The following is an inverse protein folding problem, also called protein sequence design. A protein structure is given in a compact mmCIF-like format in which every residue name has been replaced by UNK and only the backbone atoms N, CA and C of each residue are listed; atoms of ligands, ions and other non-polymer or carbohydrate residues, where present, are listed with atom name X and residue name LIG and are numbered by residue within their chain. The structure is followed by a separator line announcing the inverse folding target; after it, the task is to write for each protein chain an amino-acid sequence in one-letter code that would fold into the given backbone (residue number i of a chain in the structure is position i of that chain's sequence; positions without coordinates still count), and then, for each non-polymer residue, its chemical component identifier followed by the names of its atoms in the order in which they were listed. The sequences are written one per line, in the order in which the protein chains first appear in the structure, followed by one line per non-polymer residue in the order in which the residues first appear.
data_IF_933326000573
#
_entry.id   IF_933326000573
#
_cell.length_a   1.000
_cell.length_b   1.000
_cell.length_c   1.000
_cell.angle_alpha   90.00
_cell.angle_beta   90.00
_cell.angle_gamma   90.00
#
_symmetry.space_group_name_H-M   'P 1'
#
loop_
_entity.id
_entity.type
_entity.pdbx_description
1 polymer ?
#
# COMPACT_ATOMS: atom_id res chain seq x y z
N UNK A 1 -53.33 -32.78 -9.26
CA UNK A 1 -53.44 -31.03 -9.39
C UNK A 1 -52.53 -31.48 -8.21
N UNK A 2 -50.93 -31.15 -8.52
CA UNK A 2 -50.36 -29.91 -8.98
C UNK A 2 -50.14 -28.79 -8.04
N UNK A 3 -48.89 -28.09 -7.65
CA UNK A 3 -47.48 -28.66 -7.79
C UNK A 3 -46.81 -27.81 -7.04
N UNK A 4 -45.55 -28.25 -6.51
CA UNK A 4 -44.47 -26.92 -5.80
C UNK A 4 -43.26 -28.01 -5.72
N UNK A 5 -42.39 -27.54 -6.88
CA UNK A 5 -40.67 -28.33 -7.18
C UNK A 5 -39.73 -27.64 -6.19
N UNK A 6 -38.96 -28.75 -5.45
CA UNK A 6 -38.50 -28.25 -4.45
C UNK A 6 -36.75 -28.16 -5.58
N UNK A 7 -36.26 -27.30 -6.07
CA UNK A 7 -34.53 -27.25 -6.51
C UNK A 7 -34.19 -26.18 -5.49
N UNK A 8 -33.19 -27.38 -5.24
CA UNK A 8 -31.36 -27.27 -4.85
C UNK A 8 -30.78 -26.97 -6.38
N UNK A 9 -29.44 -26.77 -5.90
CA UNK A 9 -28.13 -26.42 -7.67
C UNK A 9 -27.66 -25.44 -7.55
N UNK A 10 -26.60 -24.84 -7.71
CA UNK A 10 -25.60 -25.70 -6.98
C UNK A 10 -24.29 -24.35 -6.97
N UNK A 11 -22.70 -25.12 -6.32
CA UNK A 11 -21.22 -24.03 -6.06
C UNK A 11 -21.19 -25.82 -7.39
N UNK A 12 -20.13 -24.98 -8.55
CA UNK A 12 -18.85 -26.03 -9.25
C UNK A 12 -17.72 -26.44 -7.81
N UNK A 13 -17.44 -27.37 -7.77
CA UNK A 13 -16.47 -27.57 -7.58
C UNK A 13 -15.84 -28.24 -8.72
N UNK A 14 -14.64 -28.11 -9.51
CA UNK A 14 -14.24 -28.98 -10.65
C UNK A 14 -12.88 -30.15 -9.95
N UNK A 15 -13.22 -31.50 -9.13
CA UNK A 15 -12.11 -32.14 -9.48
C UNK A 15 -11.79 -32.70 -10.84
N UNK A 16 -10.83 -32.88 -10.97
CA UNK A 16 -10.18 -33.63 -12.11
C UNK A 16 -9.21 -35.01 -11.76
N UNK A 17 -9.51 -35.97 -12.00
CA UNK A 17 -8.59 -37.12 -12.30
C UNK A 17 -8.62 -37.78 -12.84
N UNK A 18 -7.53 -38.25 -13.53
CA UNK A 18 -7.42 -40.23 -14.00
C UNK A 18 -5.61 -39.62 -14.45
N UNK A 19 -5.42 -41.43 -14.08
CA UNK A 19 -3.68 -41.54 -14.65
C UNK A 19 -4.29 -41.88 -16.02
N UNK A 20 -3.02 -42.34 -16.93
CA UNK A 20 -1.99 -43.81 -16.81
C UNK A 20 -0.80 -43.83 -16.59
N UNK A 21 -0.54 -45.00 -16.01
CA UNK A 21 0.40 -45.82 -16.15
C UNK A 21 1.25 -45.88 -17.80
N UNK A 22 2.11 -46.22 -18.29
CA UNK A 22 3.36 -46.41 -17.60
C UNK A 22 5.01 -45.97 -18.48
N UNK A 23 5.97 -46.04 -18.33
CA UNK A 23 7.21 -46.98 -18.29
C UNK A 23 8.37 -46.84 -18.16
N UNK A 24 9.43 -47.34 -17.86
CA UNK A 24 10.85 -46.62 -17.87
C UNK A 24 11.42 -47.70 -18.74
N UNK A 25 12.36 -47.07 -19.89
CA UNK A 25 13.94 -47.52 -19.06
C UNK A 25 15.10 -46.70 -18.53
N UNK A 26 16.51 -47.58 -17.97
CA UNK A 26 17.24 -47.44 -17.18
C UNK A 26 18.39 -47.05 -18.75
N UNK A 27 19.58 -46.13 -17.32
CA UNK A 27 21.17 -46.23 -18.21
C UNK A 27 21.49 -44.99 -18.94
N UNK A 28 22.39 -44.60 -18.77
CA UNK A 28 23.75 -44.89 -18.23
C UNK A 28 24.42 -43.42 -17.88
N UNK A 29 25.32 -43.90 -16.74
CA UNK A 29 26.96 -43.73 -16.45
C UNK A 29 27.22 -41.60 -16.58
N UNK A 30 27.36 -41.09 -16.06
CA UNK A 30 28.60 -40.36 -14.58
C UNK A 30 29.75 -40.57 -15.72
N UNK A 31 30.46 -39.43 -15.62
CA UNK A 31 31.53 -38.80 -15.15
C UNK A 31 31.75 -37.49 -14.59
N UNK A 32 32.80 -37.43 -13.22
CA UNK A 32 33.37 -36.33 -13.20
C UNK A 32 34.81 -36.77 -13.42
N UNK A 33 36.14 -35.66 -14.19
CA UNK A 33 36.91 -35.43 -12.86
C UNK A 33 37.26 -33.71 -12.77
N UNK A 34 38.07 -33.71 -11.42
CA UNK A 34 38.69 -32.35 -11.31
C UNK A 34 40.56 -32.90 -11.60
N UNK A 35 41.68 -31.96 -10.97
CA UNK A 35 41.49 -30.52 -11.06
C UNK A 35 43.01 -30.47 -12.16
N UNK A 36 43.43 -29.08 -11.74
CA UNK A 36 44.97 -28.41 -12.10
C UNK A 36 45.14 -26.98 -12.10
N UNK A 37 45.37 -26.41 -11.27
CA UNK A 37 46.65 -25.94 -10.89
C UNK A 37 47.42 -24.79 -11.62
N UNK A 38 47.81 -23.75 -11.60
CA UNK A 38 49.16 -22.63 -11.99
C UNK A 38 49.12 -21.54 -10.48
N UNK A 39 50.09 -21.29 -10.27
CA UNK A 39 50.13 -20.26 -9.93
C UNK A 39 51.79 -19.40 -10.10
N UNK A 40 51.74 -18.58 -10.22
CA UNK A 40 53.11 -18.09 -10.74
C UNK A 40 52.77 -16.39 -9.99
N UNK A 41 54.19 -15.98 -9.13
CA UNK A 41 53.98 -15.00 -8.48
C UNK A 41 55.29 -14.39 -9.37
N UNK A 42 55.44 -12.80 -9.62
CA UNK A 42 56.55 -11.63 -10.00
C UNK A 42 56.66 -10.74 -9.64
N UNK A 43 57.92 -10.04 -8.67
CA UNK A 43 57.62 -8.59 -8.06
C UNK A 43 58.74 -7.97 -8.38
N UNK A 44 58.89 -6.67 -8.60
CA UNK A 44 59.87 -5.71 -8.64
C UNK A 44 59.37 -4.62 -8.89
N UNK A 45 60.12 -3.39 -8.29
CA UNK A 45 60.16 -1.84 -8.52
C UNK A 45 60.29 -1.02 -9.17
N UNK A 46 60.28 0.28 -9.02
CA UNK A 46 60.51 1.69 -9.18
C UNK A 46 60.69 1.74 -10.86
N UNK A 47 60.31 2.87 -11.48
CA UNK A 47 60.18 4.75 -11.02
C UNK A 47 60.58 5.40 -12.22
N UNK A 48 59.31 6.93 -11.98
CA UNK A 48 59.47 7.70 -12.33
C UNK A 48 58.67 7.89 -13.96
N UNK A 49 56.89 9.03 -13.82
CA UNK A 49 56.75 9.92 -14.22
C UNK A 49 56.99 10.62 -15.56
N UNK A 50 55.83 11.46 -15.75
CA UNK A 50 54.84 11.92 -15.91
C UNK A 50 53.71 12.04 -16.87
N UNK A 51 52.37 11.55 -16.48
CA UNK A 51 51.59 13.10 -17.34
C UNK A 51 50.33 12.56 -16.33
N UNK A 52 49.69 14.00 -16.49
CA UNK A 52 48.37 14.89 -15.96
C UNK A 52 47.55 14.09 -15.83
N UNK A 53 47.04 13.92 -14.49
CA UNK A 53 45.32 13.71 -14.14
C UNK A 53 45.33 13.84 -13.10
N UNK A 54 45.01 14.69 -12.14
CA UNK A 54 44.65 15.25 -10.82
C UNK A 54 43.27 16.27 -11.10
N UNK A 55 42.30 16.32 -9.82
CA UNK A 55 40.93 17.15 -9.79
C UNK A 55 39.92 16.44 -10.27
N UNK A 56 38.93 16.19 -9.93
CA UNK A 56 37.59 16.09 -10.02
C UNK A 56 37.07 14.75 -8.89
N UNK A 57 37.33 14.71 -7.99
CA UNK A 57 36.53 13.42 -7.29
C UNK A 57 36.40 13.82 -5.17
N UNK A 58 36.08 15.23 -5.36
CA UNK A 58 36.14 16.14 -3.83
C UNK A 58 34.64 16.98 -3.96
N UNK A 59 33.86 17.13 -4.89
CA UNK A 59 32.61 17.33 -4.62
C UNK A 59 31.31 17.73 -4.71
N UNK A 60 31.29 15.93 -5.12
CA UNK A 60 30.09 15.19 -5.17
C UNK A 60 29.27 14.74 -4.15
N UNK A 61 30.40 14.22 -2.80
CA UNK A 61 29.93 13.45 -2.03
C UNK A 61 29.04 14.71 -0.89
N UNK A 62 29.81 15.87 -0.98
CA UNK A 62 29.31 17.09 0.37
C UNK A 62 27.92 17.11 -0.20
N UNK A 63 27.54 17.54 -1.06
CA UNK A 63 25.99 18.10 -1.61
C UNK A 63 24.96 17.02 -1.14
N UNK A 64 24.76 15.60 -1.08
CA UNK A 64 23.98 14.50 -0.95
C UNK A 64 23.56 14.46 0.28
N UNK A 65 25.08 14.62 1.27
CA UNK A 65 25.42 14.58 2.61
C UNK A 65 24.40 15.38 3.32
N UNK A 66 24.74 16.67 2.79
CA UNK A 66 24.18 18.31 2.79
C UNK A 66 22.38 18.07 3.33
N UNK A 67 21.53 17.80 2.02
CA UNK A 67 20.39 17.75 1.74
C UNK A 67 19.82 16.80 2.63
N UNK A 68 20.45 15.12 3.03
CA UNK A 68 20.45 14.74 3.89
C UNK A 68 19.59 15.32 5.47
N UNK A 69 21.24 16.12 5.86
CA UNK A 69 21.09 16.59 7.36
C UNK A 69 20.52 17.59 7.43
N UNK A 70 19.59 17.98 6.59
CA UNK A 70 18.44 19.69 6.56
C UNK A 70 17.29 18.77 7.24
N UNK A 71 16.86 17.75 6.00
CA UNK A 71 15.43 17.12 6.13
C UNK A 71 15.67 16.50 7.49
N UNK A 72 16.39 15.79 7.77
CA UNK A 72 17.03 15.30 9.27
C UNK A 72 16.64 16.61 10.56
N UNK A 73 17.28 17.82 10.12
CA UNK A 73 16.99 18.69 11.29
C UNK A 73 15.93 19.41 11.74
N UNK A 74 14.86 19.78 9.97
CA UNK A 74 13.57 20.21 10.16
C UNK A 74 12.61 19.27 11.05
N UNK A 75 12.53 17.76 11.39
CA UNK A 75 11.63 17.43 11.96
C UNK A 75 11.94 17.10 13.48
N UNK A 76 13.18 17.92 13.62
CA UNK A 76 13.19 17.76 15.38
C UNK A 76 13.46 19.12 16.28
N UNK A 77 12.71 20.64 15.50
CA UNK A 77 12.44 21.46 16.15
C UNK A 77 10.84 21.83 16.90
N UNK A 78 9.84 21.12 17.49
CA UNK A 78 9.54 20.70 18.33
C UNK A 78 9.41 19.67 19.41
N UNK A 79 9.57 19.13 20.43
CA UNK A 79 9.64 17.89 20.86
C UNK A 79 8.45 18.25 21.93
N UNK A 80 6.85 17.63 21.91
CA UNK A 80 6.42 16.95 22.24
C UNK A 80 6.32 15.45 22.23
N UNK A 81 7.50 15.01 23.48
CA UNK A 81 7.61 13.71 23.88
C UNK A 81 6.46 12.84 24.05
N UNK A 82 5.08 13.61 24.45
CA UNK A 82 4.03 12.33 24.87
C UNK A 82 3.23 12.08 23.46
N UNK A 83 3.38 13.05 22.22
CA UNK A 83 2.71 13.25 21.22
C UNK A 83 2.82 11.34 20.68
N UNK A 84 1.72 10.74 20.31
CA UNK A 84 1.92 9.31 19.88
C UNK A 84 1.78 9.85 17.96
N UNK A 85 2.44 8.84 17.26
CA UNK A 85 2.98 9.04 15.79
C UNK A 85 2.41 8.17 15.42
N UNK A 86 2.13 7.79 13.77
CA UNK A 86 1.95 6.66 13.10
C UNK A 86 3.26 6.58 12.19
N UNK A 87 4.14 5.87 12.12
CA UNK A 87 5.06 6.14 11.10
C UNK A 87 4.64 4.62 9.86
N UNK A 88 4.82 5.13 8.49
CA UNK A 88 5.01 3.73 7.52
C UNK A 88 6.08 3.88 6.62
N UNK A 89 6.79 3.12 6.08
CA UNK A 89 8.13 3.24 5.64
C UNK A 89 7.90 1.55 4.69
N UNK A 90 8.55 1.53 3.32
CA UNK A 90 8.59 0.25 2.91
C UNK A 90 10.51 0.30 1.98
N UNK A 91 10.71 -0.61 1.97
CA UNK A 91 12.26 -0.26 1.17
C UNK A 91 12.20 -2.07 0.89
N UNK A 92 12.29 -2.22 -0.88
CA UNK A 92 12.82 -3.54 -1.54
C UNK A 92 14.24 -3.26 -1.51
N UNK A 93 15.04 -4.23 -0.71
CA UNK A 93 16.33 -4.68 -0.90
C UNK A 93 17.05 -6.01 -0.32
N UNK A 94 17.61 -6.54 -1.16
CA UNK A 94 18.15 -8.20 -0.62
C UNK A 94 18.74 -8.06 0.73
N UNK A 95 17.90 -9.05 1.84
CA UNK A 95 17.67 -9.18 3.22
C UNK A 95 18.24 -10.88 3.23
N UNK A 96 19.46 -11.08 3.34
CA UNK A 96 20.35 -12.71 3.09
C UNK A 96 19.66 -13.21 4.00
N UNK A 97 19.54 -13.12 5.49
CA UNK A 97 18.61 -14.33 6.24
C UNK A 97 17.48 -13.04 7.10
N UNK A 98 16.75 -13.25 6.69
CA UNK A 98 15.13 -12.07 7.21
C UNK A 98 14.93 -12.77 8.16
N UNK A 99 15.54 -13.50 9.05
CA UNK A 99 14.81 -14.69 10.53
C UNK A 99 15.77 -14.01 11.44
N UNK A 100 17.38 -13.99 10.99
CA UNK A 100 18.00 -13.09 11.75
C UNK A 100 18.08 -11.13 11.62
N UNK A 101 17.83 -11.18 10.35
CA UNK A 101 17.18 -9.91 11.00
C UNK A 101 15.85 -9.28 11.54
N UNK A 102 15.04 -10.26 11.64
CA UNK A 102 13.78 -10.26 12.61
C UNK A 102 14.36 -10.15 13.99
N UNK A 103 15.01 -11.09 14.25
CA UNK A 103 15.63 -11.06 15.31
C UNK A 103 16.90 -10.21 15.99
N UNK A 104 17.10 -9.18 15.48
CA UNK A 104 17.74 -7.90 15.32
C UNK A 104 17.02 -6.69 15.82
N UNK A 105 15.70 -6.88 14.84
CA UNK A 105 14.56 -5.63 14.83
C UNK A 105 14.20 -6.02 16.21
N UNK A 106 13.32 -7.41 16.59
CA UNK A 106 12.97 -7.41 18.30
C UNK A 106 13.79 -7.40 18.80
N UNK A 107 15.24 -7.43 18.98
CA UNK A 107 15.91 -7.26 20.29
C UNK A 107 16.48 -5.54 20.22
N UNK A 108 15.62 -4.79 19.87
CA UNK A 108 15.72 -3.01 19.33
C UNK A 108 14.71 -2.95 19.56
N UNK A 109 13.51 -3.67 19.43
CA UNK A 109 12.22 -3.13 20.41
C UNK A 109 11.93 -3.72 21.66
N UNK A 110 12.82 -4.18 22.31
CA UNK A 110 12.69 -4.36 23.66
C UNK A 110 12.97 -3.23 24.68
N UNK A 111 11.92 -3.04 25.52
CA UNK A 111 11.45 -1.69 26.16
C UNK A 111 11.19 -0.71 25.79
N UNK A 112 11.10 -0.60 24.39
CA UNK A 112 10.28 0.55 23.33
C UNK A 112 8.24 0.49 23.76
N UNK A 113 7.70 1.44 23.47
CA UNK A 113 6.54 1.70 23.22
C UNK A 113 6.01 1.58 22.15
N UNK A 114 6.12 0.21 20.79
CA UNK A 114 5.88 0.50 19.66
C UNK A 114 5.05 -0.92 19.34
N UNK A 115 3.79 -0.24 18.73
CA UNK A 115 2.62 -1.21 18.22
C UNK A 115 2.50 -0.90 16.73
N UNK A 116 2.67 -2.10 16.14
CA UNK A 116 2.28 -1.56 14.43
C UNK A 116 2.35 -3.32 13.98
N UNK A 117 2.60 -3.34 12.82
CA UNK A 117 3.08 -4.60 11.73
C UNK A 117 4.00 -4.71 10.67
N UNK A 118 5.58 -5.01 10.74
CA UNK A 118 7.18 -5.00 10.48
C UNK A 118 7.46 -6.08 10.06
N UNK A 119 6.81 -6.25 8.72
CA UNK A 119 7.31 -7.92 8.10
C UNK A 119 8.60 -7.66 7.03
N UNK A 120 9.42 -8.47 7.49
CA UNK A 120 10.93 -8.86 6.58
C UNK A 120 10.52 -9.68 5.60
N UNK A 121 11.29 -9.75 4.78
CA UNK A 121 11.58 -10.94 4.10
C UNK A 121 12.87 -11.21 2.77
N UNK A 122 13.00 -11.80 1.95
CA UNK A 122 14.59 -11.46 1.44
C UNK A 122 14.44 -10.37 0.44
N UNK A 123 13.27 -10.08 -0.20
CA UNK A 123 13.00 -8.86 -0.97
C UNK A 123 12.69 -7.69 -0.10
N UNK A 124 12.70 -7.46 1.18
CA UNK A 124 13.51 -6.12 1.87
C UNK A 124 12.67 -6.34 3.21
N UNK A 125 11.56 -4.76 3.61
CA UNK A 125 10.86 -4.70 4.90
C UNK A 125 9.59 -4.29 4.10
N UNK A 126 8.70 -4.04 4.84
CA UNK A 126 7.63 -3.39 5.01
C UNK A 126 7.27 -3.33 6.56
N UNK A 127 6.97 -1.40 6.65
CA UNK A 127 6.73 -1.27 8.26
C UNK A 127 5.39 -0.13 8.23
N UNK A 128 4.60 -0.73 9.25
CA UNK A 128 3.45 0.28 9.52
C UNK A 128 3.17 -0.03 11.38
N UNK A 129 3.74 0.83 12.13
CA UNK A 129 4.04 1.61 13.41
C UNK A 129 3.09 2.57 13.95
N UNK A 130 2.95 2.49 15.62
CA UNK A 130 2.54 3.79 16.54
C UNK A 130 3.19 3.54 17.47
N UNK A 131 3.07 4.78 18.09
CA UNK A 131 4.33 4.56 19.20
C UNK A 131 4.19 6.34 19.87
N UNK A 132 4.63 6.64 20.95
CA UNK A 132 5.48 8.03 21.12
C UNK A 132 6.56 8.39 20.35
N UNK A 133 6.34 9.62 19.93
CA UNK A 133 7.09 10.16 19.17
C UNK A 133 8.58 9.52 19.15
N UNK A 134 9.31 9.63 20.34
CA UNK A 134 11.03 9.43 20.87
C UNK A 134 10.99 8.01 19.90
N UNK A 135 9.98 6.86 20.51
CA UNK A 135 10.57 5.72 20.11
C UNK A 135 10.17 5.33 18.73
N UNK A 136 9.40 5.89 18.47
CA UNK A 136 8.98 5.65 17.06
C UNK A 136 10.09 6.26 16.27
N UNK A 137 10.55 7.00 16.32
CA UNK A 137 11.16 7.88 15.51
C UNK A 137 13.06 7.57 16.15
N UNK A 138 13.27 7.16 17.04
CA UNK A 138 14.45 6.28 17.31
C UNK A 138 14.26 4.75 16.97
N UNK A 139 13.54 3.93 16.53
CA UNK A 139 13.57 2.52 15.80
C UNK A 139 14.12 3.54 14.18
N UNK A 140 13.02 4.31 13.65
CA UNK A 140 13.29 5.06 12.24
C UNK A 140 15.02 5.16 12.36
N UNK A 141 15.74 6.30 13.13
CA UNK A 141 16.89 6.22 13.36
C UNK A 141 18.21 5.35 13.14
N UNK A 142 17.50 3.98 14.17
CA UNK A 142 18.49 2.74 14.25
C UNK A 142 18.20 1.89 12.54
N UNK A 143 16.95 1.65 11.95
CA UNK A 143 17.03 1.33 10.56
C UNK A 143 18.00 2.34 9.60
N UNK A 144 18.04 2.88 9.74
CA UNK A 144 18.74 3.99 8.87
C UNK A 144 20.36 3.72 9.29
N UNK A 145 20.52 3.53 10.48
CA UNK A 145 21.97 3.32 10.28
C UNK A 145 23.07 2.11 9.58
N UNK A 146 21.92 1.25 9.09
CA UNK A 146 22.04 -0.22 7.82
C UNK A 146 22.21 0.91 6.39
N UNK A 147 23.06 0.90 6.19
CA UNK A 147 23.37 1.40 4.42
C UNK A 147 22.10 0.36 3.28
N UNK A 148 21.70 -0.53 3.78
CA UNK A 148 20.38 -1.51 3.09
C UNK A 148 19.23 -0.41 3.49
N UNK A 149 19.16 0.64 4.41
CA UNK A 149 17.76 1.37 4.38
C UNK A 149 18.16 2.97 4.62
N UNK A 150 19.07 3.41 5.03
CA UNK A 150 19.57 4.60 5.17
C UNK A 150 19.04 5.79 4.45
N UNK A 151 18.56 5.59 3.20
CA UNK A 151 17.58 6.21 2.13
C UNK A 151 16.24 6.05 2.52
N UNK A 152 15.47 5.41 3.49
CA UNK A 152 14.23 5.22 3.13
C UNK A 152 13.05 5.74 3.25
N UNK A 153 12.54 6.27 2.32
CA UNK A 153 11.28 7.36 3.08
C UNK A 153 10.62 7.01 3.81
N UNK A 154 10.27 7.66 4.96
CA UNK A 154 9.48 7.46 6.45
C UNK A 154 8.08 8.60 6.12
N UNK A 155 6.97 8.20 6.09
CA UNK A 155 5.75 8.65 6.26
C UNK A 155 5.33 9.09 7.45
N UNK A 156 5.09 9.73 8.09
CA UNK A 156 4.52 10.40 9.10
C UNK A 156 3.18 11.06 9.23
N UNK A 157 2.64 10.62 10.24
CA UNK A 157 1.32 10.96 10.39
C UNK A 157 0.76 11.07 11.72
N UNK A 158 -0.16 12.32 12.67
CA UNK A 158 -0.21 12.10 14.11
C UNK A 158 -1.69 10.94 14.54
N UNK A 159 -1.34 10.83 15.60
CA UNK A 159 -2.16 9.94 16.24
C UNK A 159 -2.66 10.31 17.75
N UNK A 160 -3.41 10.98 17.76
CA UNK A 160 -4.10 12.00 18.96
C UNK A 160 -5.09 10.90 20.00
N UNK A 161 -4.87 10.35 19.73
CA UNK A 161 -5.77 8.71 20.60
C UNK A 161 -5.03 7.86 21.03
N UNK A 162 -3.50 7.99 21.08
CA UNK A 162 -2.63 7.18 21.44
C UNK A 162 -2.64 6.09 20.35
N UNK A 163 -2.17 5.21 20.51
CA UNK A 163 -1.38 3.23 19.55
C UNK A 163 -2.96 3.12 18.54
N UNK A 164 -2.53 3.17 17.14
CA UNK A 164 -3.17 2.74 16.51
C UNK A 164 -3.68 1.73 15.70
N UNK A 165 -2.60 0.49 16.55
CA UNK A 165 -2.68 -0.80 16.52
C UNK A 165 -2.73 -1.70 17.90
N UNK A 166 -3.44 -2.41 18.08
CA UNK A 166 -3.26 -3.02 19.56
C UNK A 166 -2.38 -3.95 19.81
N UNK A 167 -1.36 -3.75 19.19
CA UNK A 167 -0.01 -5.02 19.22
C UNK A 167 1.02 -5.23 18.19
N UNK A 168 2.60 -4.91 18.95
CA UNK A 168 3.38 -5.09 17.69
C UNK A 168 3.55 -6.87 17.01
N UNK A 169 3.49 -7.01 15.56
CA UNK A 169 3.87 -7.80 14.68
C UNK A 169 4.98 -7.66 13.80
N UNK A 170 6.02 -8.03 14.84
CA UNK A 170 7.23 -7.81 13.68
C UNK A 170 7.45 -9.10 13.54
N UNK A 171 7.95 -9.69 12.39
CA UNK A 171 8.30 -11.13 11.80
C UNK A 171 8.10 -10.99 10.51
N UNK A 172 8.98 -12.28 10.17
CA UNK A 172 9.04 -12.95 8.37
C UNK A 172 7.70 -12.70 8.34
N UNK A 173 7.67 -13.07 6.36
CA UNK A 173 6.51 -13.05 6.08
C UNK A 173 6.77 -13.37 4.52
N UNK A 174 6.39 -14.38 3.72
CA UNK A 174 6.98 -14.69 2.48
C UNK A 174 6.36 -13.62 1.50
N UNK A 175 5.41 -12.87 1.62
CA UNK A 175 5.50 -11.80 0.65
C UNK A 175 4.83 -10.39 1.78
N UNK A 176 5.45 -9.03 1.47
CA UNK A 176 5.22 -8.34 2.08
C UNK A 176 4.23 -7.38 1.79
N UNK A 177 3.59 -7.61 0.72
CA UNK A 177 2.35 -7.13 0.53
C UNK A 177 1.62 -8.69 -0.70
N UNK A 178 -0.03 -8.45 -0.18
CA UNK A 178 -0.60 -9.71 -0.39
C UNK A 178 -1.35 -9.64 -1.90
N UNK A 179 -0.45 -10.62 -2.74
CA UNK A 179 -0.46 -10.52 -4.02
C UNK A 179 -1.17 -11.98 -4.28
N UNK A 180 -2.02 -12.38 -4.95
CA UNK A 180 -2.25 -14.33 -5.56
C UNK A 180 -0.97 -14.88 -6.25
N UNK A 181 -0.74 -16.06 -6.00
CA UNK A 181 0.41 -16.18 -6.62
C UNK A 181 1.69 -16.00 -5.55
N UNK A 182 1.61 -15.06 -4.27
CA UNK A 182 2.53 -14.27 -3.90
C UNK A 182 3.90 -13.08 -4.90
N UNK A 183 4.71 -12.83 -3.98
CA UNK A 183 5.47 -11.68 -4.99
C UNK A 183 6.76 -12.13 -4.71
N UNK A 184 7.40 -13.44 -4.55
CA UNK A 184 8.58 -14.17 -4.75
C UNK A 184 8.99 -14.13 -5.93
N UNK A 185 8.45 -14.53 -7.21
CA UNK A 185 8.71 -14.66 -8.04
C UNK A 185 9.11 -13.56 -9.08
N UNK A 186 8.43 -12.21 -8.38
CA UNK A 186 8.67 -10.99 -9.07
C UNK A 186 9.85 -10.37 -8.86
N UNK A 187 10.54 -9.55 -9.43
CA UNK A 187 11.92 -8.87 -9.54
C UNK A 187 12.07 -7.73 -9.02
N UNK A 188 11.34 -7.59 -8.04
CA UNK A 188 10.95 -6.34 -7.55
C UNK A 188 12.85 -5.34 -6.85
N UNK A 189 13.73 -6.42 -7.41
CA UNK A 189 14.75 -5.84 -6.41
C UNK A 189 15.76 -5.53 -7.81
N UNK A 190 14.97 -5.43 -8.81
CA UNK A 190 15.85 -4.52 -9.90
C UNK A 190 14.35 -3.34 -9.86
N UNK A 191 15.61 -2.12 -9.99
CA UNK A 191 14.56 -0.88 -10.09
C UNK A 191 14.12 -0.84 -11.39
N UNK A 192 14.25 -1.42 -12.58
CA UNK A 192 14.00 -1.12 -13.89
C UNK A 192 12.81 -2.04 -14.25
N UNK A 193 12.45 -3.06 -13.55
CA UNK A 193 11.56 -4.05 -13.41
C UNK A 193 10.60 -3.11 -12.71
N UNK A 194 10.35 -2.10 -12.00
CA UNK A 194 8.90 -1.19 -11.64
C UNK A 194 8.83 -0.16 -12.35
N UNK A 195 7.71 0.54 -11.70
CA UNK A 195 7.56 1.82 -12.44
C UNK A 195 8.51 3.19 -12.29
N UNK A 196 8.62 4.05 -13.00
CA UNK A 196 9.41 5.09 -12.77
C UNK A 196 9.11 6.21 -11.05
N UNK A 197 9.50 6.29 -10.59
CA UNK A 197 9.23 7.17 -9.66
C UNK A 197 9.01 8.47 -9.34
N UNK A 198 7.77 9.35 -9.55
CA UNK A 198 7.39 10.55 -10.04
C UNK A 198 7.59 11.20 -8.21
N UNK A 199 7.99 12.29 -9.02
CA UNK A 199 7.95 13.09 -7.47
C UNK A 199 6.06 13.85 -7.17
N UNK A 200 6.19 14.18 -5.84
CA UNK A 200 4.54 15.04 -5.74
C UNK A 200 4.63 15.93 -6.59
N UNK A 201 5.27 16.75 -7.22
CA UNK A 201 5.21 18.07 -7.63
C UNK A 201 5.22 17.52 -9.38
N UNK A 202 5.57 16.63 -9.80
CA UNK A 202 5.81 16.14 -11.11
C UNK A 202 4.33 15.05 -11.20
N UNK A 203 3.85 14.65 -10.40
CA UNK A 203 2.69 13.71 -10.36
C UNK A 203 1.60 14.95 -10.45
N UNK A 204 1.35 15.97 -9.90
CA UNK A 204 0.60 16.84 -9.82
C UNK A 204 0.57 17.58 -11.15
N UNK A 205 1.33 17.91 -11.92
CA UNK A 205 1.56 18.54 -13.22
C UNK A 205 1.20 17.20 -14.08
N UNK A 206 1.73 16.36 -14.32
CA UNK A 206 0.75 15.11 -14.91
C UNK A 206 -0.51 14.84 -15.14
N UNK A 207 -1.16 15.33 -13.47
CA UNK A 207 -2.64 15.25 -13.31
C UNK A 207 -3.35 16.02 -14.03
N UNK A 208 -2.52 17.24 -13.82
CA UNK A 208 -3.35 18.52 -14.08
C UNK A 208 -3.30 18.71 -15.97
N UNK A 209 -2.45 18.10 -16.91
CA UNK A 209 -2.03 17.48 -17.91
C UNK A 209 -2.98 16.75 -18.35
N UNK A 210 -3.33 15.29 -17.54
CA UNK A 210 -4.84 14.43 -17.81
C UNK A 210 -6.10 14.96 -17.95
N UNK A 211 -6.13 15.84 -17.03
CA UNK A 211 -7.39 16.43 -16.42
C UNK A 211 -7.74 17.56 -17.88
N UNK A 212 -7.22 18.05 -18.35
CA UNK A 212 -6.87 19.14 -19.89
C UNK A 212 -7.24 18.09 -21.23
N UNK A 213 -6.85 17.39 -20.83
CA UNK A 213 -7.07 16.57 -22.26
C UNK A 213 -8.37 15.78 -22.46
N UNK A 214 -8.65 15.46 -21.33
CA UNK A 214 -9.94 14.28 -21.10
C UNK A 214 -11.14 15.58 -21.09
N UNK A 215 -11.13 17.11 -20.75
CA UNK A 215 -11.86 17.38 -21.06
C UNK A 215 -12.00 17.96 -22.41
N UNK A 216 -11.05 18.20 -23.06
CA UNK A 216 -11.06 18.61 -25.30
C UNK A 216 -11.48 17.42 -26.06
N UNK A 217 -11.52 16.00 -25.77
CA UNK A 217 -11.72 15.29 -26.75
C UNK A 217 -12.95 14.40 -26.68
N UNK A 218 -13.51 14.85 -28.04
CA UNK A 218 -14.88 14.04 -28.01
C UNK A 218 -15.17 12.97 -28.63
N UNK A 219 -14.02 12.67 -29.08
CA UNK A 219 -13.82 11.54 -30.30
C UNK A 219 -12.60 10.42 -30.04
N UNK A 220 -13.20 9.29 -30.37
CA UNK A 220 -12.77 8.04 -29.94
C UNK A 220 -10.84 8.04 -30.49
N UNK A 221 -10.33 7.76 -29.75
CA UNK A 221 -8.67 7.33 -30.02
C UNK A 221 -8.24 7.47 -28.47
N UNK A 222 -7.55 5.56 -28.65
CA UNK A 222 -7.24 5.30 -27.14
C UNK A 222 -6.54 6.87 -26.46
N UNK A 223 -6.11 6.44 -25.11
CA UNK A 223 -5.96 7.49 -23.86
C UNK A 223 -4.58 7.28 -24.30
N UNK A 224 -3.86 9.06 -24.52
CA UNK A 224 -2.55 8.69 -24.32
C UNK A 224 -1.52 8.49 -22.53
N UNK A 225 -2.71 9.25 -21.57
CA UNK A 225 -2.24 8.98 -20.58
C UNK A 225 -3.27 7.79 -19.40
N UNK A 226 -3.12 7.41 -18.46
CA UNK A 226 -4.20 6.14 -17.89
C UNK A 226 -4.04 6.74 -16.59
N UNK A 227 -4.55 6.87 -15.14
CA UNK A 227 -4.69 7.59 -14.21
C UNK A 227 -5.54 5.66 -13.11
N UNK A 228 -4.54 5.17 -13.20
CA UNK A 228 -4.86 3.73 -12.15
C UNK A 228 -4.52 4.01 -10.34
N UNK A 229 -5.60 3.73 -10.08
CA UNK A 229 -5.77 3.76 -8.46
C UNK A 229 -5.25 2.13 -8.02
N UNK A 230 -4.32 1.48 -7.52
CA UNK A 230 -4.18 0.58 -7.44
C UNK A 230 -4.66 -0.18 -6.00
N UNK A 231 -5.59 0.77 -5.48
CA UNK A 231 -6.29 0.49 -4.08
C UNK A 231 -7.20 -0.32 -4.39
N UNK A 232 -7.68 -0.76 -2.90
CA UNK A 232 -9.09 -1.36 -3.20
C UNK A 232 -10.28 -0.61 -3.15
N UNK A 233 -11.36 -0.75 -3.74
CA UNK A 233 -12.67 -0.23 -4.17
C UNK A 233 -12.72 0.59 -2.93
N UNK A 234 -13.23 0.16 -1.43
CA UNK A 234 -13.14 0.48 -0.70
C UNK A 234 -12.42 2.14 -0.12
N UNK A 235 -11.09 1.86 -0.31
CA UNK A 235 -10.15 3.15 -0.42
C UNK A 235 -10.47 4.41 -1.36
N UNK A 236 -11.19 3.83 -2.58
CA UNK A 236 -11.48 5.07 -3.57
C UNK A 236 -12.94 5.71 -3.18
N UNK A 237 -13.67 5.28 -2.38
CA UNK A 237 -15.02 5.35 -1.59
C UNK A 237 -14.81 6.33 -0.39
N UNK A 238 -14.06 6.62 -0.03
CA UNK A 238 -13.50 7.72 1.04
C UNK A 238 -12.85 8.61 0.33
N UNK A 239 -11.67 8.48 -0.65
CA UNK A 239 -11.29 9.74 -1.30
C UNK A 239 -10.21 9.15 -2.65
N UNK A 240 -10.13 9.93 -3.53
CA UNK A 240 -9.08 9.45 -4.54
C UNK A 240 -8.80 10.58 -5.54
N UNK A 241 -7.58 10.48 -6.19
CA UNK A 241 -7.19 11.55 -7.44
C UNK A 241 -8.51 12.27 -8.04
N UNK A 242 -8.86 12.99 -8.64
CA UNK A 242 -9.80 13.51 -9.55
C UNK A 242 -9.45 13.24 -11.01
N UNK A 243 -10.44 11.93 -11.59
CA UNK A 243 -10.47 11.12 -12.76
C UNK A 243 -10.19 9.76 -12.70
N UNK A 244 -9.51 9.59 -11.51
CA UNK A 244 -9.13 8.03 -10.86
C UNK A 244 -10.39 7.10 -11.44
N UNK A 245 -10.49 6.30 -12.38
CA UNK A 245 -11.54 5.42 -11.76
C UNK A 245 -11.51 4.72 -10.60
N UNK A 246 -12.38 3.80 -10.47
CA UNK A 246 -12.69 3.19 -9.19
C UNK A 246 -12.26 1.92 -9.30
N UNK A 247 -11.28 1.03 -8.51
CA UNK A 247 -11.00 -0.23 -8.55
C UNK A 247 -12.26 -1.08 -8.44
N UNK A 248 -12.79 -2.13 -9.63
CA UNK A 248 -13.20 -3.37 -9.31
C UNK A 248 -13.00 -4.14 -8.02
N UNK A 249 -12.21 -3.94 -7.47
CA UNK A 249 -11.04 -4.97 -6.59
C UNK A 249 -11.56 -5.01 -5.13
N UNK A 250 -12.24 -5.81 -4.30
CA UNK A 250 -12.37 -5.36 -2.52
C UNK A 250 -10.71 -5.49 -2.32
N UNK A 251 -9.81 -6.54 -2.88
CA UNK A 251 -8.66 -7.14 -1.83
C UNK A 251 -7.63 -6.58 -3.65
N UNK A 252 -6.09 -6.26 -3.27
CA UNK A 252 -5.43 -6.37 -3.68
C UNK A 252 -5.08 -7.28 -4.45
N UNK A 253 -4.74 -8.64 -3.45
CA UNK A 253 -4.54 -10.02 -3.48
C UNK A 253 -5.32 -10.73 -5.53
N UNK A 254 -6.32 -9.96 -5.68
CA UNK A 254 -7.23 -9.99 -6.61
C UNK A 254 -7.33 -9.38 -7.67
N UNK A 255 -6.16 -8.24 -7.85
CA UNK A 255 -5.92 -7.41 -8.98
C UNK A 255 -5.16 -7.62 -9.68
N UNK A 256 -6.00 -7.79 -11.31
CA UNK A 256 -5.79 -8.54 -12.12
C UNK A 256 -5.96 -7.67 -13.79
N UNK A 257 -5.77 -6.17 -13.89
CA UNK A 257 -5.66 -5.14 -14.92
C UNK A 257 -4.64 -5.30 -15.84
N UNK A 258 -4.70 -5.55 -17.01
CA UNK A 258 -4.17 -5.49 -17.69
C UNK A 258 -3.15 -7.11 -17.81
N UNK A 259 -3.68 -8.16 -16.87
CA UNK A 259 -2.83 -9.55 -17.07
C UNK A 259 -4.51 -10.41 -17.81
N UNK A 260 -5.39 -10.40 -18.54
CA UNK A 260 -5.72 -11.07 -19.36
C UNK A 260 -5.30 -10.93 -21.05
N UNK A 261 -4.68 -11.89 -21.55
CA UNK A 261 -4.43 -12.22 -22.92
C UNK A 261 -5.52 -12.55 -23.92
N UNK A 262 -6.65 -12.91 -23.23
CA UNK A 262 -7.69 -13.72 -24.24
C UNK A 262 -9.01 -13.13 -24.01
N UNK A 263 -9.32 -12.55 -23.05
CA UNK A 263 -10.87 -12.29 -23.03
C UNK A 263 -10.52 -10.68 -22.86
N UNK A 264 -11.19 -10.05 -23.60
CA UNK A 264 -11.38 -8.37 -23.11
C UNK A 264 -12.63 -8.25 -22.23
N UNK A 265 -12.17 -8.51 -20.26
CA UNK A 265 -12.91 -7.59 -19.54
C UNK A 265 -12.92 -6.32 -19.78
N UNK A 266 -14.47 -5.89 -20.49
CA UNK A 266 -14.98 -4.79 -20.51
C UNK A 266 -15.07 -3.76 -19.54
N UNK A 267 -14.26 -4.29 -18.54
CA UNK A 267 -14.43 -3.09 -17.07
C UNK A 267 -12.62 -2.99 -16.26
N UNK A 268 -11.74 -3.48 -17.40
CA UNK A 268 -10.43 -3.38 -17.39
C UNK A 268 -9.91 -2.58 -17.98
N UNK A 269 -9.08 -1.07 -17.26
CA UNK A 269 -8.77 -0.23 -18.30
C UNK A 269 -7.63 -0.21 -18.94
N UNK A 270 -7.05 -1.25 -18.93
CA UNK A 270 -5.63 -1.99 -19.44
C UNK A 270 -6.07 -2.54 -20.68
N UNK A 271 -6.48 -3.24 -21.08
CA UNK A 271 -7.19 -3.97 -22.15
C UNK A 271 -7.17 -4.00 -23.58
N UNK A 272 -7.42 -2.56 -23.61
CA UNK A 272 -7.44 -2.08 -25.18
C UNK A 272 -6.32 -0.97 -25.64
N UNK A 273 -5.55 -0.67 -24.73
CA UNK A 273 -3.95 0.47 -24.64
C UNK A 273 -3.50 0.47 -25.50
N UNK A 274 -2.64 0.81 -26.02
CA UNK A 274 -1.02 0.31 -26.55
C UNK A 274 0.04 0.91 -25.24
N UNK A 275 0.14 -1.17 -25.08
CA UNK A 275 1.27 -1.08 -24.01
C UNK A 275 2.25 -0.40 -24.31
N UNK A 276 3.59 -0.05 -25.47
CA UNK A 276 4.77 1.02 -25.97
C UNK A 276 4.68 1.83 -25.01
N UNK A 277 2.70 2.96 -26.15
CA UNK A 277 3.07 4.27 -25.83
C UNK A 277 2.01 5.00 -24.95
N UNK A 278 1.32 3.87 -24.27
CA UNK A 278 0.11 4.78 -23.41
C UNK A 278 0.92 5.03 -22.11
N UNK A 279 1.07 6.05 -21.59
CA UNK A 279 1.55 5.96 -20.04
C UNK A 279 0.74 5.77 -19.20
N UNK A 280 0.86 5.03 -17.91
CA UNK A 280 0.38 4.29 -16.98
C UNK A 280 0.82 5.08 -15.35
N UNK A 281 0.03 5.88 -15.14
CA UNK A 281 -0.07 6.88 -13.26
C UNK A 281 -0.35 6.20 -12.66
N UNK A 282 0.39 4.60 -11.95
CA UNK A 282 -0.10 4.13 -10.65
C UNK A 282 -0.11 4.74 -9.40
N UNK A 283 -1.00 5.20 -8.55
CA UNK A 283 -0.70 5.58 -6.89
C UNK A 283 -1.69 4.35 -6.03
N UNK A 284 -1.14 4.45 -4.67
CA UNK A 284 -1.68 3.94 -3.64
C UNK A 284 -1.61 4.72 -2.23
N UNK A 285 -1.54 4.67 -1.25
CA UNK A 285 -1.62 4.86 0.15
C UNK A 285 0.04 5.35 0.40
N UNK A 286 0.44 4.33 0.27
CA UNK A 286 2.24 4.50 0.60
C UNK A 286 3.06 3.76 -0.32
N UNK A 287 2.88 4.01 -1.94
CA UNK A 287 3.65 3.04 -2.80
C UNK A 287 3.82 2.12 -3.25
N UNK A 288 4.27 0.83 -2.20
CA UNK A 288 4.78 0.02 -2.62
C UNK A 288 3.52 -1.43 -3.63
N UNK A 289 2.52 -1.00 -3.61
CA UNK A 289 1.58 -2.09 -4.31
C UNK A 289 1.81 -1.40 -5.50
N UNK A 290 2.28 -0.80 -5.94
CA UNK A 290 2.30 0.15 -7.21
C UNK A 290 3.66 -0.34 -8.02
N UNK A 291 5.01 -0.39 -6.83
CA UNK A 291 6.03 -1.22 -7.21
C UNK A 291 5.74 -2.52 -7.25
N UNK A 292 4.90 -3.21 -7.03
CA UNK A 292 4.65 -4.69 -6.94
C UNK A 292 3.54 -4.80 -8.28
N UNK A 293 3.26 -4.02 -8.37
CA UNK A 293 2.04 -4.33 -9.59
C UNK A 293 2.64 -3.50 -11.04
N UNK A 294 3.47 -2.91 -11.08
CA UNK A 294 4.30 -2.36 -11.99
C UNK A 294 5.08 -3.29 -12.48
N UNK A 295 5.84 -4.47 -11.44
CA UNK A 295 6.61 -5.30 -11.99
C UNK A 295 5.47 -6.40 -12.63
N UNK A 296 4.24 -6.92 -12.62
CA UNK A 296 3.45 -7.60 -12.97
C UNK A 296 3.48 -6.92 -14.63
N UNK A 297 3.03 -5.37 -14.42
CA UNK A 297 2.71 -5.16 -16.35
C UNK A 297 3.91 -5.22 -16.91
N UNK A 298 4.85 -4.88 -16.30
CA UNK A 298 6.38 -4.52 -17.10
C UNK A 298 6.54 -6.08 -17.41
N UNK A 299 6.43 -7.19 -17.36
CA UNK A 299 6.56 -8.75 -17.71
C UNK A 299 5.07 -8.72 -19.13
N UNK A 300 3.80 -8.29 -18.66
CA UNK A 300 2.66 -8.35 -19.57
C UNK A 300 3.42 -7.16 -20.87
N UNK A 301 4.32 -6.52 -21.00
CA UNK A 301 4.48 -5.96 -22.12
C UNK A 301 4.88 -4.34 -21.62
N UNK A 302 3.89 -3.64 -20.55
CA UNK A 302 4.08 -2.38 -20.54
C UNK A 302 5.10 -1.36 -20.25
N UNK A 303 5.55 -0.53 -21.10
CA UNK A 303 6.42 0.08 -21.46
C UNK A 303 6.88 1.23 -20.40
N UNK A 304 5.69 2.38 -20.35
CA UNK A 304 5.38 3.45 -19.52
C UNK A 304 4.84 3.71 -18.25
N UNK A 305 5.27 2.81 -17.88
CA UNK A 305 5.00 2.67 -15.97
C UNK A 305 5.32 3.72 -15.20
N UNK A 306 4.67 4.42 -14.67
CA UNK A 306 4.71 5.47 -13.49
C UNK A 306 4.31 5.51 -12.06
N UNK A 307 5.01 5.64 -11.09
CA UNK A 307 4.20 5.43 -9.42
C UNK A 307 4.89 6.93 -9.05
N UNK A 308 3.61 7.33 -8.13
CA UNK A 308 3.47 8.29 -7.42
C UNK A 308 4.80 8.35 -5.91
N UNK A 309 5.59 8.37 -5.94
CA UNK A 309 7.17 8.38 -4.88
C UNK A 309 6.38 8.55 -3.66
N UNK A 310 6.34 7.75 -2.81
CA UNK A 310 5.88 7.47 -1.14
C UNK A 310 4.37 7.66 -1.51
N UNK A 311 3.73 7.38 -2.45
CA UNK A 311 1.81 7.30 -2.46
C UNK A 311 1.22 8.31 -2.08
N UNK A 312 0.19 8.57 -1.79
CA UNK A 312 -0.56 9.37 -1.63
C UNK A 312 -0.23 10.42 -0.46
N UNK A 313 0.16 9.42 0.55
CA UNK A 313 0.50 10.32 1.86
C UNK A 313 1.83 11.17 1.90
N UNK A 314 2.33 11.11 1.10
CA UNK A 314 3.68 11.57 0.83
C UNK A 314 3.15 12.72 -0.17
N UNK A 315 2.17 12.45 -1.38
CA UNK A 315 1.55 13.92 -1.72
C UNK A 315 0.78 14.66 -1.03
N UNK A 316 0.46 14.52 0.07
CA UNK A 316 -0.63 15.04 0.73
C UNK A 316 0.40 15.79 1.83
N UNK A 317 0.96 15.28 2.16
CA UNK A 317 2.81 15.65 2.68
C UNK A 317 3.00 17.35 1.64
N UNK A 318 3.85 17.05 1.27
CA UNK A 318 4.14 17.69 -0.07
C UNK A 318 3.26 18.96 -0.89
N UNK A 319 2.05 18.68 -1.42
CA UNK A 319 1.41 18.97 -2.32
C UNK A 319 0.17 19.27 -1.56
N UNK A 320 -0.18 18.95 -0.60
CA UNK A 320 -1.84 19.59 0.05
C UNK A 320 -3.00 18.45 -0.74
N UNK A 321 -4.21 19.32 -0.80
CA UNK A 321 -5.69 18.16 -1.29
C UNK A 321 -5.55 18.39 -3.21
N UNK A 322 -4.35 19.35 -3.65
CA UNK A 322 -4.41 19.98 -4.83
C UNK A 322 -5.01 18.33 -5.66
N UNK A 323 -6.11 18.35 -6.41
CA UNK A 323 -6.60 17.48 -7.60
C UNK A 323 -6.92 16.04 -6.97
N UNK A 324 -7.23 16.15 -5.65
CA UNK A 324 -7.44 14.85 -4.27
C UNK A 324 -8.65 15.51 -3.70
N UNK A 325 -9.50 14.89 -3.77
CA UNK A 325 -11.39 14.62 -3.39
C UNK A 325 -10.93 13.44 -2.08
N UNK A 326 -12.05 13.97 -0.86
CA UNK A 326 -12.14 13.10 -0.07
C UNK A 326 -11.05 12.64 0.93
N UNK A 327 -10.81 11.62 1.90
CA UNK A 327 -9.86 11.62 2.52
C UNK A 327 -9.15 10.42 2.33
N UNK A 328 -7.70 10.39 2.86
CA UNK A 328 -6.86 8.81 2.85
C UNK A 328 -7.37 7.76 3.78
N UNK A 329 -7.96 6.74 3.27
CA UNK A 329 -8.07 5.72 3.68
C UNK A 329 -6.80 5.13 4.52
N UNK A 330 -6.85 4.88 5.66
CA UNK A 330 -5.30 4.04 6.24
C UNK A 330 -5.66 2.80 7.29
N UNK A 331 -4.65 1.89 6.93
CA UNK A 331 -4.80 0.56 7.68
C UNK A 331 -4.72 0.16 8.76
N UNK A 332 -5.78 1.03 9.93
CA UNK A 332 -5.06 1.38 11.07
C UNK A 332 -6.29 1.65 12.04
N UNK A 333 -5.97 1.85 13.54
CA UNK A 333 -7.64 2.25 13.90
C UNK A 333 -7.90 3.56 13.23
N UNK A 334 -7.76 4.25 12.99
CA UNK A 334 -7.84 5.75 12.41
C UNK A 334 -9.00 5.95 10.97
N UNK A 335 -8.98 5.15 10.27
CA UNK A 335 -9.20 4.15 9.09
C UNK A 335 -9.27 5.33 7.99
N UNK A 336 -9.65 6.86 8.33
CA UNK A 336 -9.85 7.68 7.36
C UNK A 336 -8.94 9.01 7.88
N UNK A 337 -8.43 9.62 7.00
CA UNK A 337 -7.69 10.93 7.67
C UNK A 337 -7.97 11.79 6.51
N UNK A 338 -8.27 13.21 6.93
CA UNK A 338 -8.35 14.70 5.98
C UNK A 338 -6.46 15.04 5.30
N UNK A 339 -6.87 15.62 4.36
CA UNK A 339 -5.82 16.65 4.02
C UNK A 339 -4.97 17.21 4.79
N UNK A 340 -5.66 17.72 5.53
CA UNK A 340 -5.20 18.61 6.37
C UNK A 340 -4.55 18.01 7.50
N UNK A 341 -4.44 16.67 7.61
CA UNK A 341 -3.34 15.71 8.95
C UNK A 341 -1.85 15.63 8.08
N UNK A 342 -1.95 15.90 6.96
CA UNK A 342 -0.67 15.82 6.36
C UNK A 342 -0.08 17.10 5.84
N UNK A 343 -0.87 18.52 5.74
CA UNK A 343 -0.01 19.21 5.69
C UNK A 343 -1.39 20.52 6.13
N UNK A 344 -1.19 20.78 7.09
CA UNK A 344 -1.85 22.00 7.85
C UNK A 344 -2.04 23.15 6.94
N UNK A 345 -3.00 23.66 6.40
CA UNK A 345 -2.95 25.00 5.96
C UNK A 345 -2.68 26.49 6.87
N UNK A 346 -1.02 26.53 6.57
CA UNK A 346 -0.69 27.81 6.94
C UNK A 346 -1.71 29.25 6.54
N UNK A 347 -2.32 29.65 7.16
CA UNK A 347 -3.25 30.61 7.16
C UNK A 347 -4.71 30.49 7.71
N UNK A 348 -5.16 31.41 8.36
CA UNK A 348 -6.39 31.54 9.27
C UNK A 348 -7.29 32.48 8.31
N UNK A 349 -7.31 31.88 7.10
CA UNK A 349 -8.32 32.49 6.04
C UNK A 349 -9.61 31.47 5.75
N UNK A 350 -8.56 30.25 5.03
CA UNK A 350 -9.54 29.20 4.96
C UNK A 350 -10.33 28.20 5.93
N UNK A 351 -10.55 28.61 7.07
CA UNK A 351 -11.32 27.88 8.13
C UNK A 351 -12.72 28.33 8.02
N UNK A 352 -12.89 29.38 7.50
CA UNK A 352 -14.10 30.33 7.07
C UNK A 352 -15.10 29.42 5.57
N UNK A 353 -14.36 28.90 4.88
CA UNK A 353 -14.30 28.51 3.69
C UNK A 353 -14.50 26.69 3.70
N UNK A 354 -13.34 25.99 4.85
CA UNK A 354 -13.38 24.92 4.71
C UNK A 354 -14.63 24.17 5.36
N UNK A 355 -15.29 24.85 6.28
CA UNK A 355 -17.25 24.20 6.22
C UNK A 355 -18.35 24.23 5.23
N UNK A 356 -17.54 24.56 3.83
CA UNK A 356 -18.09 24.96 2.59
C UNK A 356 -17.69 23.61 2.08
N UNK A 357 -18.52 22.47 1.95
CA UNK A 357 -18.38 21.42 1.15
C UNK A 357 -17.77 21.05 0.77
N UNK A 358 -16.50 20.05 1.43
CA UNK A 358 -15.51 19.11 0.89
C UNK A 358 -16.57 18.30 -0.29
N UNK A 359 -16.02 18.31 -1.72
CA UNK A 359 -17.00 17.56 -2.76
C UNK A 359 -17.12 16.32 -2.65
N UNK A 360 -18.24 15.52 -1.24
CA UNK A 360 -18.09 14.37 -1.05
C UNK A 360 -19.18 13.87 -1.73
N UNK A 361 -19.44 14.08 -2.70
CA UNK A 361 -21.04 13.91 -4.04
C UNK A 361 -20.45 12.73 -4.17
N UNK A 362 -19.00 11.77 -4.36
CA UNK A 362 -18.88 10.75 -5.07
C UNK A 362 -18.76 10.04 -3.92
N UNK A 363 -19.02 10.10 -2.57
CA UNK A 363 -19.08 9.15 -1.24
C UNK A 363 -20.40 8.89 -1.44
N UNK A 364 -20.79 7.76 -1.55
CA UNK A 364 -22.32 7.15 -1.43
C UNK A 364 -22.38 6.15 0.00
N UNK A 365 -23.55 5.92 0.31
CA UNK A 365 -24.10 5.31 1.32
C UNK A 365 -24.57 3.75 0.39
N UNK A 366 -23.73 2.59 0.98
CA UNK A 366 -23.82 1.34 0.28
C UNK A 366 -25.03 0.64 0.52
N UNK A 367 -26.24 1.16 1.05
CA UNK A 367 -27.54 0.77 1.46
C UNK A 367 -28.31 1.57 0.57
N UNK A 368 -28.43 2.70 0.44
CA UNK A 368 -29.42 3.27 -0.02
C UNK A 368 -29.68 4.57 -1.14
N UNK A 369 -27.69 4.53 -1.26
CA UNK A 369 -27.01 5.66 -2.12
C UNK A 369 -27.09 7.55 -2.35
N UNK A 370 -27.68 7.56 -1.07
CA UNK A 370 -27.23 8.63 -0.53
C UNK A 370 -26.04 9.09 -0.14
N UNK A 371 -25.64 10.37 -0.04
CA UNK A 371 -24.56 10.77 -0.34
C UNK A 371 -23.99 10.95 1.64
N UNK A 372 -22.55 10.63 1.46
CA UNK A 372 -22.09 10.23 3.49
C UNK A 372 -21.59 11.47 3.57
N UNK A 373 -21.76 11.92 4.68
CA UNK A 373 -21.00 12.99 5.48
C UNK A 373 -19.96 12.89 5.85
N UNK A 374 -19.71 11.60 6.58
CA UNK A 374 -18.70 10.71 7.49
C UNK A 374 -17.57 10.10 6.23
N UNK A 375 -16.28 10.61 5.55
CA UNK A 375 -15.70 9.57 4.96
C UNK A 375 -15.21 8.66 5.92
N UNK A 376 -15.60 7.74 6.27
CA UNK A 376 -15.25 6.56 7.68
C UNK A 376 -15.96 5.50 7.27
N UNK A 377 -15.21 4.63 6.62
CA UNK A 377 -15.87 3.17 6.63
C UNK A 377 -15.91 2.45 7.97
N UNK A 378 -17.07 1.58 7.89
CA UNK A 378 -17.47 0.43 9.39
C UNK A 378 -17.70 -0.63 8.66
N UNK A 379 -17.46 -1.31 9.59
CA UNK A 379 -17.67 -2.90 9.83
C UNK A 379 -19.21 -3.17 10.17
N UNK A 380 -19.77 -4.62 9.48
CA UNK A 380 -21.37 -4.89 9.78
C UNK A 380 -21.01 -5.45 11.31
N UNK A 381 -22.14 -4.83 11.81
CA UNK A 381 -22.37 -5.43 13.12
C UNK A 381 -22.27 -6.83 13.51
N UNK A 382 -22.88 -7.76 12.89
CA UNK A 382 -22.89 -8.59 12.64
C UNK A 382 -21.09 -9.34 12.29
N UNK A 383 -20.72 -10.42 13.12
CA UNK A 383 -19.72 -10.71 12.98
C UNK A 383 -19.08 -11.66 12.06
N UNK A 384 -20.13 -12.29 11.60
CA UNK A 384 -20.11 -13.66 10.24
C UNK A 384 -19.73 -12.69 9.26
N UNK A 385 -20.48 -11.63 9.02
CA UNK A 385 -20.22 -11.18 7.40
C UNK A 385 -18.85 -10.26 7.75
N UNK A 386 -19.30 -9.44 8.51
CA UNK A 386 -17.69 -8.26 8.52
C UNK A 386 -17.41 -7.50 7.88
N UNK A 387 -18.33 -7.46 6.44
CA UNK A 387 -18.12 -6.52 5.37
C UNK A 387 -17.94 -5.12 6.14
N UNK A 388 -17.04 -4.21 5.07
CA UNK A 388 -16.45 -2.82 5.71
C UNK A 388 -17.09 -1.88 3.96
N UNK A 389 -17.78 -1.10 4.94
CA UNK A 389 -18.28 -0.11 4.08
C UNK A 389 -19.01 0.92 4.90
N UNK A 390 -19.58 2.20 3.93
CA UNK A 390 -19.85 3.59 4.05
C UNK A 390 -21.23 3.44 3.95
N UNK A 391 -21.83 4.01 5.37
CA UNK A 391 -23.14 4.14 5.64
C UNK A 391 -24.00 5.51 6.33
N UNK A 392 -24.35 6.10 5.87
CA UNK A 392 -25.34 7.19 6.12
C UNK A 392 -26.07 7.10 8.12
N UNK A 393 -26.33 7.95 8.28
CA UNK A 393 -26.38 7.69 9.93
C UNK A 393 -27.79 7.26 10.08
N UNK A 394 -28.87 7.21 9.26
CA UNK A 394 -30.32 6.97 9.21
C UNK A 394 -29.72 5.53 8.69
N UNK A 395 -29.39 5.24 7.64
CA UNK A 395 -28.94 3.42 7.71
C UNK A 395 -28.10 2.54 8.16
N UNK A 396 -27.78 3.53 9.54
CA UNK A 396 -26.60 3.03 10.42
C UNK A 396 -27.71 2.61 11.71
N UNK A 397 -28.22 3.53 12.01
CA UNK A 397 -29.30 3.34 13.06
C UNK A 397 -30.48 1.95 12.11
N UNK A 398 -31.40 2.46 11.43
CA UNK A 398 -32.17 1.47 10.57
C UNK A 398 -31.86 -0.07 10.46
N UNK A 399 -30.43 -0.25 10.02
CA UNK A 399 -30.40 -1.61 10.25
C UNK A 399 -29.17 -1.81 11.26
N UNK A 400 -29.11 -1.28 12.14
CA UNK A 400 -28.30 -1.73 13.66
C UNK A 400 -27.10 -1.62 13.38
N UNK A 401 -26.26 -0.81 12.22
CA UNK A 401 -25.03 -1.06 12.35
C UNK A 401 -24.46 -2.35 11.19
N UNK A 402 -25.66 -2.63 10.46
CA UNK A 402 -25.46 -3.75 9.53
C UNK A 402 -25.45 -3.13 8.12
N UNK A 403 -25.00 -4.51 7.06
CA UNK A 403 -24.92 -3.40 6.11
C UNK A 403 -26.41 -4.14 5.10
N UNK A 404 -27.07 -4.90 5.72
CA UNK A 404 -28.41 -5.16 4.90
C UNK A 404 -29.08 -5.73 6.40
N UNK A 405 -30.60 -5.95 5.83
CA UNK A 405 -31.85 -6.29 6.92
C UNK A 405 -31.04 -8.21 7.79
N UNK A 406 -31.05 -8.82 6.65
CA UNK A 406 -30.39 -10.37 7.18
C UNK A 406 -29.61 -10.25 8.06
N UNK A 407 -28.51 -9.24 8.43
CA UNK A 407 -27.30 -9.58 8.92
C UNK A 407 -28.16 -8.67 10.93
N UNK A 408 -29.20 -8.44 10.66
CA UNK A 408 -29.28 -7.83 11.94
C UNK A 408 -30.29 -8.54 12.98
N UNK A 409 -30.26 -9.99 12.46
CA UNK A 409 -31.07 -11.17 12.95
C UNK A 409 -29.95 -12.31 13.59
N UNK A 410 -28.69 -11.70 13.10
CA UNK A 410 -27.41 -12.81 13.31
C UNK A 410 -27.46 -12.94 14.65
N UNK A 411 -26.67 -14.49 15.09
CA UNK A 411 -26.42 -15.16 15.95
C UNK A 411 -25.14 -14.42 17.29
N UNK A 412 -24.13 -13.68 16.03
CA UNK A 412 -22.83 -12.73 16.71
C UNK A 412 -22.96 -11.25 16.17
N UNK A 413 -24.31 -10.90 16.46
CA UNK A 413 -24.28 -9.73 16.64
C UNK A 413 -23.53 -8.34 17.40
N UNK A 414 -22.61 -7.28 16.65
CA UNK A 414 -22.36 -6.25 18.04
C UNK A 414 -23.13 -5.29 18.08
N UNK A 415 -22.92 -4.40 19.11
CA UNK A 415 -23.70 -3.42 19.66
C UNK A 415 -23.26 -2.14 18.26
N UNK A 416 -24.46 -1.45 18.36
CA UNK A 416 -24.37 -0.06 16.88
C UNK A 416 -22.66 0.86 17.49
N UNK A 417 -22.18 1.21 16.62
CA UNK A 417 -20.90 1.82 17.50
C UNK A 417 -21.47 3.28 16.82
N UNK A 418 -21.22 4.41 17.97
CA UNK A 418 -21.44 5.32 17.40
C UNK A 418 -19.88 6.41 17.09
N UNK A 419 -19.66 7.46 16.33
CA UNK A 419 -18.92 8.04 15.99
C UNK A 419 -17.43 7.13 15.61
N UNK A 420 -16.01 8.07 16.01
CA UNK A 420 -15.10 6.90 15.71
C UNK A 420 -14.88 5.70 16.24
N UNK A 421 -15.85 5.06 17.26
CA UNK A 421 -15.40 3.89 17.48
C UNK A 421 -14.99 2.88 16.60
N UNK A 422 -14.40 1.67 17.11
CA UNK A 422 -14.41 0.00 16.16
C UNK A 422 -14.40 -0.93 17.06
N UNK A 423 -15.11 -2.15 16.62
CA UNK A 423 -15.35 -3.50 17.20
C UNK A 423 -14.18 -3.89 17.98
N UNK A 424 -14.67 -4.50 19.19
CA UNK A 424 -13.43 -5.00 20.02
C UNK A 424 -13.19 -6.53 19.33
N UNK A 425 -13.12 -7.98 20.21
CA UNK A 425 -12.63 -8.61 20.30
C UNK A 425 -14.49 -9.32 20.60
N UNK A 426 -15.08 -10.28 20.07
CA UNK A 426 -16.30 -11.18 20.30
C UNK A 426 -16.66 -11.17 21.84
N UNK A 427 -15.47 -11.53 22.51
CA UNK A 427 -15.86 -11.81 23.80
C UNK A 427 -15.94 -10.53 24.73
N UNK A 428 -15.64 -9.80 24.50
CA UNK A 428 -16.19 -8.58 24.71
C UNK A 428 -17.12 -7.94 24.82
N UNK A 429 -18.56 -8.65 23.87
CA UNK A 429 -19.81 -8.33 23.66
C UNK A 429 -20.68 -9.39 24.49
N UNK A 430 -19.97 -10.70 24.31
CA UNK A 430 -21.00 -11.87 24.51
C UNK A 430 -20.93 -11.74 25.89
N UNK A 431 -20.26 -11.53 26.83
CA UNK A 431 -19.70 -11.54 28.35
C UNK A 431 -20.51 -10.53 28.70
N UNK A 432 -21.05 -9.23 27.90
CA UNK A 432 -21.92 -8.15 28.65
C UNK A 432 -23.61 -8.78 28.36
N UNK A 433 -23.82 -9.37 27.06
CA UNK A 433 -25.09 -10.15 27.11
C UNK A 433 -26.10 -11.04 28.34
N UNK A 434 -24.27 -11.86 28.44
CA UNK A 434 -24.50 -12.79 29.86
C UNK A 434 -24.87 -11.74 31.38
N UNK A 435 -24.50 -10.78 31.68
CA UNK A 435 -24.74 -9.76 32.47
C UNK A 435 -25.74 -8.94 32.66
N UNK A 436 -26.69 -9.38 31.57
CA UNK A 436 -27.70 -8.66 31.47
C UNK A 436 -28.88 -8.73 31.49
N UNK A 437 -28.88 -10.27 31.88
CA UNK A 437 -29.98 -11.26 31.91
C UNK A 437 -29.84 -11.98 33.16
#
# INVERSE_FOLDING_TARGET
MSSFTVMNVAKPFILASNEPTTSFPKNLTAFLPNPKLAATSFNSRNSILPFVWQLKCKNVCTTYAALSSSYSKEILADIDEEEFIVVNFYRFVFIKDPEEEVTKHLSFMEGRDVHGRIYLNQQGINAQYSGPKKDALAYVSWVREDLRFSDVLVQISPASNGHTFPRLKLRYKPSLVQLEGGISHLPLLDPSMRAEPLAPSEWRNRLEAVNNTNSSSHENINPSCILLDVRNGYEWDVGHFQGAQRPDVDCFRSTSFGQSDSEVIASDPLAAVDKERTDILMYCTGGIRCDVYSAILRKQGFKRLYTLKGGVSHYLEREGSVGWVGNLFVFDARLSLPPSTYKPEVGIEASTKLKGSLDNSFAKCYICGSQVCELRHRNCANLDCNLLFLCCAGCVKDLRGCCCSQCTSARRLRPVLTGNQRYQKWHNYRDFELQSR
#
